data_IF_076693015180
#
_entry.id   IF_076693015180
#
_cell.length_a   1.000
_cell.length_b   1.000
_cell.length_c   1.000
_cell.angle_alpha   90.00
_cell.angle_beta   90.00
_cell.angle_gamma   90.00
#
_symmetry.space_group_name_H-M   'P 1'
#
loop_
_entity.id
_entity.type
_entity.pdbx_description
1 polymer ?
#
# COMPACT_ATOMS: atom_id res chain seq x y z
N UNK A 1 -24.96 17.10 -9.37
CA UNK A 1 -23.74 16.50 -9.04
C UNK A 1 -22.50 16.57 -9.89
N UNK A 2 -21.17 17.12 -9.27
CA UNK A 2 -20.10 17.14 -10.36
C UNK A 2 -20.11 16.37 -10.95
N UNK A 3 -19.76 16.00 -12.53
CA UNK A 3 -19.08 14.99 -13.04
C UNK A 3 -17.47 14.66 -12.57
N UNK A 4 -17.26 13.58 -12.29
CA UNK A 4 -16.31 12.64 -11.79
C UNK A 4 -14.93 13.51 -12.48
N UNK A 5 -14.65 13.89 -13.18
CA UNK A 5 -13.31 14.29 -14.01
C UNK A 5 -12.83 16.09 -13.02
N UNK A 6 -14.61 16.71 -12.52
CA UNK A 6 -13.99 18.11 -11.65
C UNK A 6 -13.46 17.62 -10.13
N UNK A 7 -13.94 16.56 -9.81
CA UNK A 7 -13.93 16.06 -8.13
C UNK A 7 -12.15 15.94 -7.87
N UNK A 8 -12.01 15.15 -8.77
CA UNK A 8 -9.91 14.64 -8.27
C UNK A 8 -8.95 15.98 -8.32
N UNK A 9 -9.32 16.89 -9.29
CA UNK A 9 -8.48 18.35 -9.17
C UNK A 9 -8.82 19.09 -7.93
N UNK A 10 -9.83 18.96 -7.25
CA UNK A 10 -10.41 19.63 -6.01
C UNK A 10 -9.73 18.70 -4.78
N UNK A 11 -9.74 17.66 -5.13
CA UNK A 11 -8.93 16.50 -4.14
C UNK A 11 -7.59 17.26 -3.70
N UNK A 12 -6.97 16.81 -4.91
CA UNK A 12 -5.35 17.17 -5.24
C UNK A 12 -4.77 18.19 -4.60
N UNK A 13 -5.87 19.52 -4.71
CA UNK A 13 -5.52 20.44 -4.24
C UNK A 13 -5.91 20.82 -2.57
N UNK A 14 -6.74 20.31 -2.60
CA UNK A 14 -6.59 20.20 -0.56
C UNK A 14 -5.89 19.37 -0.23
N UNK A 15 -5.33 17.96 -0.58
CA UNK A 15 -4.41 17.30 -0.23
C UNK A 15 -3.05 18.09 -0.27
N UNK A 16 -2.37 18.83 -1.51
CA UNK A 16 -1.21 19.73 -1.57
C UNK A 16 -1.84 20.84 -0.67
N UNK A 17 -2.44 21.92 -0.83
CA UNK A 17 -2.68 22.33 0.51
C UNK A 17 -2.45 22.40 2.21
N UNK A 18 -2.88 21.07 2.49
CA UNK A 18 -2.58 20.55 3.90
C UNK A 18 -1.08 19.83 3.87
N UNK A 19 -0.53 19.34 2.82
CA UNK A 19 0.97 18.71 3.34
C UNK A 19 1.59 20.19 3.51
N UNK A 20 1.73 20.99 2.09
CA UNK A 20 2.56 22.36 2.45
C UNK A 20 2.56 22.69 3.56
N UNK A 21 1.46 22.85 4.21
CA UNK A 21 0.96 23.56 5.65
C UNK A 21 1.58 22.60 7.36
N UNK A 22 1.98 21.41 6.58
CA UNK A 22 1.98 20.05 8.28
C UNK A 22 2.62 20.63 8.50
N UNK A 23 2.43 20.41 10.11
CA UNK A 23 3.23 20.89 11.08
C UNK A 23 4.04 19.40 11.93
N UNK A 24 5.39 19.64 11.42
CA UNK A 24 6.71 18.76 12.05
C UNK A 24 6.60 18.61 13.05
N UNK A 25 6.59 19.41 13.96
CA UNK A 25 6.83 19.99 15.28
C UNK A 25 5.59 19.24 15.92
N UNK A 26 4.39 18.63 15.53
CA UNK A 26 2.95 18.61 15.96
C UNK A 26 3.14 17.42 14.89
N UNK A 27 3.76 16.51 14.72
CA UNK A 27 3.74 15.02 13.16
C UNK A 27 2.47 14.59 13.77
N UNK A 28 1.68 14.33 14.92
CA UNK A 28 0.80 12.97 15.09
C UNK A 28 -0.66 13.40 15.10
N UNK A 29 -1.16 15.32 15.65
CA UNK A 29 -1.43 16.34 15.23
C UNK A 29 -1.72 16.20 13.62
N UNK A 30 -1.33 16.57 13.13
CA UNK A 30 -1.10 16.57 11.68
C UNK A 30 -1.26 15.41 10.99
N UNK A 31 -1.14 14.04 11.27
CA UNK A 31 -1.53 12.76 10.66
C UNK A 31 -2.86 12.94 10.81
N UNK A 32 -3.18 13.29 12.25
CA UNK A 32 -5.05 13.07 12.71
C UNK A 32 -5.77 14.09 12.00
N UNK A 33 -5.44 15.07 11.68
CA UNK A 33 -6.43 16.26 11.10
C UNK A 33 -6.22 16.33 9.14
N UNK A 34 -4.91 15.27 8.92
CA UNK A 34 -4.62 15.24 7.42
C UNK A 34 -5.56 13.79 7.25
N UNK A 35 -5.90 12.95 7.92
CA UNK A 35 -6.95 11.64 7.51
C UNK A 35 -8.52 12.74 8.13
N UNK A 36 -8.81 13.64 8.64
CA UNK A 36 -10.11 14.34 8.63
C UNK A 36 -10.54 14.43 7.73
N UNK A 37 -9.26 15.54 7.18
CA UNK A 37 -9.33 15.86 5.73
C UNK A 37 -9.77 14.93 4.27
N UNK A 38 -9.12 13.99 4.37
CA UNK A 38 -9.32 13.01 3.94
C UNK A 38 -10.51 12.27 3.54
N UNK A 39 -11.17 12.10 5.01
CA UNK A 39 -12.99 11.74 4.82
C UNK A 39 -13.61 12.79 4.43
N UNK A 40 -13.02 14.33 5.09
CA UNK A 40 -13.86 15.60 4.60
C UNK A 40 -14.26 15.34 2.44
N UNK A 41 -13.32 15.03 1.76
CA UNK A 41 -12.89 14.59 0.40
C UNK A 41 -13.14 13.42 0.11
N UNK A 42 -13.78 12.46 1.02
CA UNK A 42 -14.64 11.32 0.47
C UNK A 42 -13.57 10.17 -0.11
N UNK A 43 -12.13 10.46 0.78
CA UNK A 43 -11.06 9.10 0.53
C UNK A 43 -12.11 7.56 1.36
N UNK A 44 -12.00 6.70 0.54
CA UNK A 44 -12.42 5.38 0.99
C UNK A 44 -11.76 4.72 1.16
N UNK A 45 -10.55 4.90 1.00
CA UNK A 45 -9.57 3.61 1.20
C UNK A 45 -7.85 4.39 0.77
N UNK A 46 -6.77 3.67 1.43
CA UNK A 46 -5.40 4.12 1.10
C UNK A 46 -4.94 2.69 0.66
N UNK A 47 -4.20 2.63 -0.32
CA UNK A 47 -3.65 1.46 -0.98
C UNK A 47 -2.09 1.71 -0.54
N UNK A 48 -1.26 0.70 -0.04
CA UNK A 48 -0.18 1.05 0.33
C UNK A 48 0.87 -0.20 -0.68
N UNK A 49 1.65 -0.04 -1.08
CA UNK A 49 3.03 -0.84 -1.49
C UNK A 49 3.58 -1.49 -0.22
N UNK A 50 4.45 -2.56 0.53
CA UNK A 50 4.61 -2.90 1.27
C UNK A 50 6.19 -2.73 1.75
N UNK A 51 7.22 -2.92 0.75
CA UNK A 51 8.68 -3.03 0.85
C UNK A 51 8.91 -1.59 0.72
N UNK A 52 9.89 -0.94 1.76
CA UNK A 52 10.06 0.57 1.16
C UNK A 52 8.69 1.44 1.46
N UNK A 53 7.61 1.18 2.04
CA UNK A 53 6.55 1.52 1.91
C UNK A 53 6.22 1.58 3.33
N UNK A 54 5.54 0.59 3.96
CA UNK A 54 4.67 -0.18 5.17
C UNK A 54 6.21 -0.31 5.97
N UNK A 55 7.06 -0.87 5.75
CA UNK A 55 8.26 -1.11 6.54
C UNK A 55 9.42 -0.14 5.95
N UNK A 56 10.58 0.16 6.13
CA UNK A 56 11.43 1.00 6.29
C UNK A 56 12.50 0.03 5.55
N UNK A 57 12.13 -1.78 5.24
CA UNK A 57 13.44 -2.17 4.38
C UNK A 57 12.99 -3.28 3.60
N UNK A 58 14.07 -4.00 2.64
CA UNK A 58 13.41 -4.73 1.97
C UNK A 58 13.46 -6.47 2.53
N UNK A 59 12.10 -6.80 2.25
CA UNK A 59 11.53 -8.22 2.74
C UNK A 59 12.55 -8.87 1.34
N UNK A 60 12.06 -8.41 0.15
CA UNK A 60 12.55 -9.04 -0.70
C UNK A 60 11.45 -10.27 -1.16
N UNK A 61 10.19 -9.97 -0.50
CA UNK A 61 9.30 -11.24 -1.21
C UNK A 61 8.69 -12.12 -0.21
N UNK A 62 9.99 -11.84 1.04
CA UNK A 62 9.57 -12.99 1.84
C UNK A 62 10.67 -13.00 3.34
N UNK A 63 10.44 -13.92 4.26
CA UNK A 63 11.39 -13.81 4.67
C UNK A 63 11.30 -15.14 5.99
N UNK A 64 12.57 -16.11 6.22
CA UNK A 64 12.58 -16.79 7.16
C UNK A 64 12.27 -16.35 9.25
N UNK A 65 10.88 -16.55 9.22
CA UNK A 65 10.96 -16.08 10.94
C UNK A 65 11.82 -16.65 11.92
N UNK A 66 13.02 -17.87 12.03
CA UNK A 66 13.86 -17.86 12.65
C UNK A 66 14.99 -17.61 12.40
N UNK A 67 15.14 -16.98 11.43
CA UNK A 67 16.29 -15.86 11.00
C UNK A 67 16.29 -14.92 10.15
N UNK A 68 15.62 -13.81 10.78
CA UNK A 68 15.20 -12.57 10.49
C UNK A 68 16.13 -11.54 10.94
N UNK A 69 17.52 -12.14 10.63
CA UNK A 69 18.87 -11.04 10.93
C UNK A 69 18.51 -9.27 10.46
N UNK A 70 17.66 -9.21 9.11
CA UNK A 70 17.40 -7.78 9.27
C UNK A 70 16.42 -7.06 10.65
N UNK A 71 15.64 -8.06 11.00
CA UNK A 71 14.53 -7.52 12.15
C UNK A 71 13.42 -7.14 10.93
N UNK A 72 12.94 -7.14 9.73
CA UNK A 72 12.11 -7.46 9.34
C UNK A 72 10.79 -7.23 9.85
N UNK A 73 10.62 -7.98 10.83
CA UNK A 73 8.81 -8.03 11.71
C UNK A 73 9.33 -6.59 12.35
N UNK A 74 10.14 -5.94 12.51
CA UNK A 74 10.21 -4.90 13.39
C UNK A 74 10.14 -3.77 12.56
N UNK A 75 10.25 -3.53 11.40
CA UNK A 75 10.45 -2.45 10.41
C UNK A 75 9.31 -1.68 9.94
N UNK A 76 8.54 -1.60 10.66
CA UNK A 76 7.02 -1.09 9.84
C UNK A 76 7.46 0.42 10.48
N UNK A 77 7.23 1.76 10.06
CA UNK A 77 7.31 3.18 10.03
C UNK A 77 6.56 3.57 10.84
N UNK A 78 7.09 4.21 11.92
CA UNK A 78 6.66 5.45 12.59
C UNK A 78 5.29 5.82 12.25
N UNK A 79 5.58 7.26 10.96
CA UNK A 79 4.64 7.77 10.15
C UNK A 79 3.00 6.59 9.73
N UNK A 80 3.84 5.71 8.95
CA UNK A 80 2.55 4.34 8.94
C UNK A 80 2.15 3.95 10.42
N UNK A 81 2.78 3.68 10.93
CA UNK A 81 1.90 3.32 12.48
C UNK A 81 0.80 4.63 13.30
N UNK A 82 1.37 5.46 13.30
CA UNK A 82 0.12 6.88 13.42
C UNK A 82 -1.10 6.92 12.19
N UNK A 83 -0.26 7.23 11.15
CA UNK A 83 -1.32 7.23 9.99
C UNK A 83 -2.74 6.10 9.87
N UNK A 84 -1.87 4.74 9.43
CA UNK A 84 -2.84 3.81 9.45
C UNK A 84 -3.73 3.66 10.77
N UNK A 85 -3.16 4.10 12.01
CA UNK A 85 -4.15 3.65 13.49
C UNK A 85 -4.98 5.00 13.02
N UNK A 86 -5.07 6.00 12.21
CA UNK A 86 -6.05 7.15 12.36
C UNK A 86 -7.15 7.33 11.61
N UNK A 87 -6.18 6.40 10.15
CA UNK A 87 -7.01 6.00 9.10
C UNK A 87 -8.02 4.91 9.38
N UNK A 88 -7.88 3.75 10.17
CA UNK A 88 -8.80 2.93 10.96
C UNK A 88 -10.21 3.57 11.93
N UNK A 89 -9.47 4.40 12.95
CA UNK A 89 -10.32 5.29 13.69
C UNK A 89 -11.61 5.96 12.62
N UNK A 90 -10.55 6.46 11.88
CA UNK A 90 -12.22 7.18 11.13
C UNK A 90 -12.86 5.83 9.95
N UNK A 91 -12.32 5.03 9.81
CA UNK A 91 -13.33 4.15 8.98
C UNK A 91 -12.48 4.44 7.28
N UNK A 92 -11.74 5.29 7.71
CA UNK A 92 -10.67 4.67 6.00
C UNK A 92 -10.60 3.69 5.77
N UNK A 93 -10.04 2.29 4.66
CA UNK A 93 -10.15 0.95 4.39
C UNK A 93 -8.15 1.22 4.14
N UNK A 94 -7.96 0.33 4.82
CA UNK A 94 -6.47 0.11 4.11
C UNK A 94 -6.37 -1.15 3.74
N UNK A 95 -5.60 -1.55 2.32
CA UNK A 95 -4.78 -2.31 1.61
C UNK A 95 -3.95 -2.16 1.02
N UNK A 96 -3.38 -3.31 0.92
CA UNK A 96 -1.78 -3.60 0.55
C UNK A 96 -1.59 -4.28 -0.50
N UNK A 97 -1.17 -3.90 -1.65
CA UNK A 97 -1.13 -4.18 -3.00
C UNK A 97 1.00 -4.63 -3.01
N UNK A 98 1.14 -5.87 -3.06
CA UNK A 98 2.67 -6.10 -2.92
C UNK A 98 2.86 -7.23 -4.19
N UNK A 99 4.13 -7.16 -4.21
CA UNK A 99 5.01 -8.01 -5.30
C UNK A 99 5.55 -9.19 -4.02
N UNK A 100 4.99 -9.84 -2.89
CA UNK A 100 5.21 -10.67 -2.02
C UNK A 100 4.43 -11.89 -2.48
N UNK A 101 4.44 -12.59 -3.23
CA UNK A 101 4.01 -13.78 -3.85
C UNK A 101 4.52 -14.81 -3.19
N UNK A 102 3.02 -15.97 -2.55
CA UNK A 102 3.37 -17.29 -1.85
C UNK A 102 3.92 -18.66 -2.57
N UNK A 103 4.29 -18.02 -4.33
CA UNK A 103 4.44 -18.82 -5.33
C UNK A 103 6.17 -19.08 -4.82
N UNK A 104 6.89 -17.87 -4.25
CA UNK A 104 8.11 -17.60 -3.94
C UNK A 104 8.58 -18.81 -3.69
N UNK A 105 7.42 -19.52 -2.28
CA UNK A 105 8.20 -20.08 -1.38
C UNK A 105 7.50 -21.17 -1.05
N UNK A 106 6.66 -21.68 -2.53
CA UNK A 106 5.57 -22.69 -2.68
C UNK A 106 6.76 -24.37 -2.56
N UNK A 107 7.87 -24.05 -3.35
CA UNK A 107 8.38 -25.11 -3.10
C UNK A 107 9.28 -25.38 -2.12
N UNK A 108 9.54 -24.87 -1.16
CA UNK A 108 10.10 -24.99 0.23
C UNK A 108 9.07 -24.99 1.52
N UNK A 109 7.54 -24.46 1.42
CA UNK A 109 6.71 -24.61 2.25
C UNK A 109 6.56 -25.88 2.84
N UNK A 110 7.19 -27.21 2.55
CA UNK A 110 6.97 -28.43 3.10
C UNK A 110 8.02 -28.69 4.07
N UNK A 111 9.48 -27.98 3.43
CA UNK A 111 10.45 -28.39 4.21
C UNK A 111 10.65 -27.00 5.22
N UNK A 112 10.16 -26.27 5.36
CA UNK A 112 10.46 -25.12 6.21
C UNK A 112 9.17 -24.51 6.81
N UNK A 113 8.71 -25.04 8.12
CA UNK A 113 7.17 -23.84 8.08
C UNK A 113 7.29 -22.57 8.89
N UNK A 114 8.98 -22.11 8.31
CA UNK A 114 9.04 -20.44 9.09
C UNK A 114 9.34 -19.66 8.29
N UNK A 115 9.35 -20.17 6.83
CA UNK A 115 9.13 -18.85 5.63
C UNK A 115 7.83 -18.48 5.42
N UNK A 116 7.28 -16.83 5.26
CA UNK A 116 6.57 -16.69 5.39
C UNK A 116 6.51 -15.77 4.28
N UNK A 117 5.44 -15.47 3.45
CA UNK A 117 5.49 -14.13 2.33
C UNK A 117 3.99 -13.55 2.58
N UNK A 118 3.83 -13.01 1.58
CA UNK A 118 2.14 -11.87 1.14
C UNK A 118 1.42 -11.73 2.17
N UNK A 119 0.07 -12.43 2.77
CA UNK A 119 -0.51 -12.04 4.03
C UNK A 119 0.33 -11.88 5.14
N UNK A 120 0.72 -13.44 5.11
CA UNK A 120 1.13 -13.82 6.21
C UNK A 120 2.57 -13.10 6.79
N UNK A 121 3.31 -12.26 5.85
CA UNK A 121 4.24 -11.44 6.24
C UNK A 121 3.92 -10.42 6.37
N UNK A 122 3.04 -9.01 5.47
CA UNK A 122 2.50 -8.37 6.37
C UNK A 122 2.10 -8.44 7.73
N UNK A 123 1.52 -9.42 7.98
CA UNK A 123 0.46 -9.56 9.25
C UNK A 123 1.33 -10.24 10.79
N UNK A 124 2.68 -10.48 9.93
CA UNK A 124 3.85 -10.71 11.23
C UNK A 124 4.59 -9.75 11.39
N UNK A 125 5.11 -8.68 10.34
CA UNK A 125 5.26 -7.11 10.63
C UNK A 125 4.35 -6.52 11.10
N UNK A 126 3.49 -5.91 10.99
CA UNK A 126 2.17 -5.42 11.89
C UNK A 126 1.85 -5.87 13.66
N UNK A 127 1.77 -6.99 13.57
CA UNK A 127 2.02 -7.45 15.09
C UNK A 127 3.01 -7.31 15.65
N UNK A 128 4.13 -7.49 15.05
CA UNK A 128 5.65 -7.93 15.92
C UNK A 128 5.99 -6.04 16.45
N UNK A 129 5.64 -5.03 15.11
CA UNK A 129 5.84 -4.02 15.47
C UNK A 129 4.96 -3.11 16.58
N UNK A 130 3.78 -3.89 17.03
CA UNK A 130 2.78 -3.43 17.85
C UNK A 130 2.50 -1.98 17.01
N UNK A 131 2.38 -2.46 15.07
CA UNK A 131 1.37 -1.05 15.09
C UNK A 131 -0.37 -1.42 14.82
N UNK A 132 -1.19 -0.58 15.95
CA UNK A 132 -2.48 -0.45 16.22
C UNK A 132 -3.33 -0.48 14.54
N UNK A 133 -2.90 -1.08 13.82
CA UNK A 133 -4.44 -0.80 12.30
C UNK A 133 -4.78 -2.07 12.12
N UNK A 134 -5.80 -2.12 11.46
CA UNK A 134 -6.40 -3.19 10.51
C UNK A 134 -6.32 -3.10 8.93
N UNK A 135 -5.66 -4.11 8.43
CA UNK A 135 -5.33 -4.28 6.83
C UNK A 135 -6.66 -4.98 6.90
N UNK A 136 -7.33 -4.60 5.58
CA UNK A 136 -8.43 -5.36 5.12
C UNK A 136 -7.96 -6.39 3.97
N UNK A 137 -7.19 -6.34 3.61
CA UNK A 137 -7.00 -7.45 2.43
C UNK A 137 -5.47 -6.96 1.94
N UNK A 138 -4.81 -8.06 1.92
CA UNK A 138 -3.41 -8.07 1.32
C UNK A 138 -3.65 -8.29 -0.15
N UNK A 139 -3.27 -8.18 -1.03
CA UNK A 139 -2.78 -8.36 -2.32
C UNK A 139 -1.11 -8.27 -3.26
N UNK A 140 -1.23 -9.91 -3.05
CA UNK A 140 0.38 -10.35 -2.64
C UNK A 140 0.61 -11.13 -4.26
N UNK A 141 0.02 -10.30 -5.32
CA UNK A 141 0.44 -10.79 -6.73
C UNK A 141 1.66 -10.54 -7.15
N UNK A 142 2.57 -11.27 -7.31
CA UNK A 142 4.19 -10.95 -8.72
C UNK A 142 3.59 -11.22 -10.07
N UNK A 143 3.69 -10.48 -10.28
CA UNK A 143 4.09 -10.61 -12.21
C UNK A 143 4.44 -11.39 -12.88
N UNK A 144 6.04 -11.97 -12.12
CA UNK A 144 6.65 -12.61 -12.92
C UNK A 144 6.11 -14.08 -12.72
N UNK A 145 5.06 -14.84 -11.77
CA UNK A 145 4.67 -16.05 -11.46
C UNK A 145 3.07 -15.75 -12.43
N UNK A 146 2.54 -15.22 -13.22
CA UNK A 146 1.84 -14.76 -13.65
C UNK A 146 1.94 -14.84 -15.32
N UNK A 147 3.13 -15.49 -15.65
CA UNK A 147 3.39 -14.77 -17.42
C UNK A 147 2.60 -16.42 -18.49
N UNK A 148 2.19 -17.26 -17.62
CA UNK A 148 1.50 -18.64 -18.23
C UNK A 148 0.35 -18.41 -18.74
N UNK A 149 -0.74 -18.81 -19.51
CA UNK A 149 -1.97 -19.32 -20.11
C UNK A 149 -2.79 -19.37 -18.96
N UNK A 150 -2.44 -20.76 -18.04
CA UNK A 150 -2.40 -21.77 -17.12
C UNK A 150 -2.64 -20.60 -15.77
N UNK A 151 -1.61 -19.91 -15.56
CA UNK A 151 -1.22 -19.13 -14.28
C UNK A 151 -2.28 -18.02 -14.33
N UNK A 152 -2.23 -17.03 -15.16
CA UNK A 152 -3.01 -15.70 -15.50
C UNK A 152 -4.66 -15.95 -15.64
N UNK A 153 -4.74 -17.11 -16.76
CA UNK A 153 -6.11 -17.59 -16.72
C UNK A 153 -6.67 -17.63 -15.07
N UNK A 154 -5.87 -18.60 -13.87
CA UNK A 154 -6.35 -18.55 -13.01
C UNK A 154 -7.08 -17.35 -11.99
N UNK A 155 -6.44 -16.15 -12.33
CA UNK A 155 -6.99 -14.59 -12.44
C UNK A 155 -7.79 -14.27 -12.83
N UNK A 156 -8.12 -14.71 -13.47
CA UNK A 156 -9.39 -14.31 -14.73
C UNK A 156 -8.86 -12.98 -16.08
N UNK A 157 -7.13 -13.18 -16.01
CA UNK A 157 -6.62 -12.03 -16.98
C UNK A 157 -7.00 -13.53 -18.50
N UNK A 158 -6.90 -12.51 -19.33
CA UNK A 158 -7.02 -12.77 -20.46
C UNK A 158 -5.25 -12.85 -21.40
N UNK A 159 -4.29 -12.24 -20.80
CA UNK A 159 -3.05 -11.88 -20.90
C UNK A 159 -2.18 -11.91 -20.07
N UNK A 160 -0.57 -12.13 -19.79
CA UNK A 160 -0.18 -11.75 -18.63
C UNK A 160 -0.03 -10.54 -17.88
N UNK A 161 -0.03 -11.05 -16.60
CA UNK A 161 -0.12 -9.90 -15.40
C UNK A 161 0.81 -8.51 -15.68
N UNK A 162 0.42 -7.31 -15.57
CA UNK A 162 1.28 -5.99 -16.33
C UNK A 162 2.11 -5.89 -14.92
N UNK A 163 3.29 -5.37 -15.18
CA UNK A 163 4.86 -5.14 -14.46
C UNK A 163 4.30 -4.28 -13.45
N UNK A 164 3.55 -3.92 -13.21
CA UNK A 164 2.62 -2.82 -12.36
C UNK A 164 1.53 -2.69 -11.27
N UNK A 165 0.84 -2.15 -10.66
CA UNK A 165 -0.02 -2.26 -9.60
C UNK A 165 -1.64 -2.18 -10.66
N UNK A 166 -1.77 -2.08 -11.70
CA UNK A 166 -2.82 -2.18 -12.59
C UNK A 166 -3.72 -3.49 -12.02
N UNK A 167 -3.33 -4.06 -11.63
CA UNK A 167 -3.95 -5.47 -11.56
C UNK A 167 -4.44 -5.29 -10.31
N UNK A 168 -3.43 -5.46 -9.46
CA UNK A 168 -4.19 -5.20 -7.83
C UNK A 168 -4.86 -4.15 -7.68
N UNK A 169 -4.76 -2.22 -8.26
CA UNK A 169 -5.69 -1.42 -8.02
C UNK A 169 -7.04 -1.78 -8.39
N UNK A 170 -7.18 -2.54 -9.67
CA UNK A 170 -8.52 -2.92 -10.11
C UNK A 170 -9.14 -3.87 -9.42
N UNK A 171 -8.34 -5.08 -8.78
CA UNK A 171 -9.04 -5.84 -8.33
C UNK A 171 -9.70 -5.41 -6.84
N UNK A 172 -8.88 -4.41 -6.27
CA UNK A 172 -9.15 -3.79 -5.19
C UNK A 172 -10.58 -2.92 -5.12
N UNK A 173 -10.13 -2.43 -6.18
CA UNK A 173 -11.74 -1.20 -6.67
C UNK A 173 -12.99 -2.42 -6.85
N UNK A 174 -13.01 -3.51 -7.56
CA UNK A 174 -14.22 -4.61 -7.76
C UNK A 174 -14.50 -5.39 -6.46
N UNK A 175 -13.85 -5.49 -5.54
CA UNK A 175 -13.95 -6.24 -4.38
C UNK A 175 -14.60 -5.41 -3.08
N UNK A 176 -14.24 -3.87 -2.60
CA UNK A 176 -14.33 -3.35 -1.98
C UNK A 176 -15.29 -2.13 -2.67
N UNK A 177 -16.10 -2.29 -4.20
CA UNK A 177 -16.86 -1.43 -4.67
C UNK A 177 -16.32 0.17 -4.27
N UNK A 178 -15.42 0.47 -4.44
CA UNK A 178 -15.00 2.17 -4.29
C UNK A 178 -14.23 2.96 -6.10
N UNK A 179 -14.23 4.05 -6.10
CA UNK A 179 -14.13 4.87 -7.35
C UNK A 179 -12.44 5.03 -7.18
N UNK A 180 -11.65 5.27 -8.67
CA UNK A 180 -10.47 5.31 -8.17
C UNK A 180 -9.73 6.86 -7.92
N UNK A 181 -10.93 7.57 -7.95
CA UNK A 181 -10.63 8.98 -7.06
C UNK A 181 -11.46 8.71 -5.56
N UNK A 182 -11.73 8.11 -5.16
CA UNK A 182 -11.94 7.49 -3.26
C UNK A 182 -10.90 7.12 -2.94
N UNK A 183 -9.65 6.31 -4.03
CA UNK A 183 -8.42 5.55 -3.40
C UNK A 183 -6.93 6.83 -3.23
N UNK A 184 -6.67 6.32 -2.26
CA UNK A 184 -4.76 7.10 -2.55
C UNK A 184 -4.28 5.72 -2.49
N UNK A 185 -3.27 5.75 -3.71
CA UNK A 185 -2.09 4.38 -4.26
C UNK A 185 -0.96 5.22 -2.97
N UNK A 186 0.11 4.66 -2.53
CA UNK A 186 1.29 4.73 -1.77
C UNK A 186 1.94 3.87 -2.09
N UNK A 187 3.20 3.81 -2.61
CA UNK A 187 4.52 3.07 -3.52
C UNK A 187 5.59 4.16 -3.65
N UNK A 188 6.82 3.12 -3.52
CA UNK A 188 8.24 3.74 -3.50
C UNK A 188 8.69 3.58 -5.07
N UNK A 189 8.16 2.79 -5.82
CA UNK A 189 8.70 2.44 -7.04
C UNK A 189 7.50 3.48 -7.58
N UNK A 190 8.38 4.93 -7.93
CA UNK A 190 7.93 5.62 -8.94
C UNK A 190 7.50 5.32 -10.01
N UNK A 191 7.67 4.16 -11.06
CA UNK A 191 6.88 3.32 -12.29
C UNK A 191 5.53 2.99 -11.77
N UNK A 192 5.09 2.44 -11.01
CA UNK A 192 3.84 1.72 -9.90
C UNK A 192 3.22 3.26 -9.87
N UNK A 193 3.85 4.11 -9.43
CA UNK A 193 2.90 5.21 -8.92
C UNK A 193 2.74 6.38 -10.21
N UNK A 194 3.46 6.31 -11.12
CA UNK A 194 3.22 6.71 -12.95
C UNK A 194 2.31 6.22 -13.25
N UNK A 195 2.55 4.90 -13.60
CA UNK A 195 1.12 3.80 -14.13
C UNK A 195 -0.43 4.36 -13.63
N UNK A 196 -0.32 4.09 -12.22
CA UNK A 196 -1.38 4.36 -11.12
C UNK A 196 -1.83 5.77 -11.22
N UNK A 197 -1.19 6.61 -11.45
CA UNK A 197 -1.67 7.97 -11.64
C UNK A 197 -2.53 8.41 -13.27
N UNK A 198 -1.53 7.81 -14.04
CA UNK A 198 -2.53 7.74 -15.28
C UNK A 198 -3.65 6.82 -15.76
N UNK A 199 -3.76 5.74 -14.93
CA UNK A 199 -5.24 5.19 -14.84
C UNK A 199 -6.28 6.24 -14.11
N UNK A 200 -5.59 7.56 -13.10
CA UNK A 200 -6.53 8.02 -12.47
C UNK A 200 -6.36 8.50 -10.24
N UNK A 201 -5.60 7.37 -10.29
CA UNK A 201 -5.36 7.48 -8.93
C UNK A 201 -4.73 8.71 -8.26
N UNK A 202 -5.50 9.21 -6.75
CA UNK A 202 -4.25 10.13 -6.58
C UNK A 202 -3.15 9.15 -5.50
N UNK A 203 -2.26 9.92 -5.99
CA UNK A 203 -0.92 8.80 -6.03
C UNK A 203 0.45 9.25 -5.31
N UNK A 204 1.09 8.98 -4.50
CA UNK A 204 2.09 9.56 -2.99
C UNK A 204 3.25 7.96 -3.67
N UNK A 205 3.75 8.92 -4.43
CA UNK A 205 5.32 8.06 -4.30
C UNK A 205 6.33 8.13 -2.88
N UNK A 206 6.52 7.33 -2.60
CA UNK A 206 7.88 7.56 -1.39
C UNK A 206 9.17 7.77 -1.99
N UNK A 207 9.84 8.66 -1.67
CA UNK A 207 10.91 9.05 -2.28
C UNK A 207 12.31 8.97 -1.18
N UNK A 208 12.19 8.74 -0.64
CA UNK A 208 13.27 8.09 0.85
C UNK A 208 13.75 6.57 0.40
N UNK A 209 14.55 6.09 1.72
CA UNK A 209 14.53 4.85 1.97
C UNK A 209 14.60 3.85 2.99
N UNK A 210 13.97 4.74 3.95
CA UNK A 210 13.39 4.44 5.31
C UNK A 210 11.78 4.02 5.22
N UNK A 211 11.14 3.70 4.43
CA UNK A 211 9.95 4.00 3.89
C UNK A 211 9.17 5.11 4.43
N UNK A 212 7.88 4.91 4.52
CA UNK A 212 6.80 6.13 4.40
C UNK A 212 7.06 7.15 5.54
N UNK A 213 6.86 8.11 5.35
CA UNK A 213 7.34 9.55 5.84
C UNK A 213 6.77 10.49 5.49
N UNK A 214 5.74 10.95 6.13
CA UNK A 214 5.09 12.48 5.45
C UNK A 214 6.50 13.85 4.74
N UNK A 215 7.21 13.50 5.44
CA UNK A 215 8.66 14.20 4.87
C UNK A 215 8.99 13.57 3.75
N UNK A 216 9.02 12.61 3.18
CA UNK A 216 9.72 11.89 1.80
C UNK A 216 8.55 11.46 1.06
N UNK A 217 7.80 12.48 1.23
CA UNK A 217 6.13 11.74 0.04
C UNK A 217 6.58 12.72 -1.38
N UNK A 218 5.78 12.05 -2.48
CA UNK A 218 6.00 13.44 -3.51
C UNK A 218 4.14 12.95 -4.17
N UNK A 219 3.41 13.81 -4.47
CA UNK A 219 2.16 13.80 -4.61
C UNK A 219 2.21 13.69 -6.33
N UNK A 220 2.09 12.73 -7.03
CA UNK A 220 2.13 12.78 -8.44
C UNK A 220 0.97 13.38 -9.28
#
# INVERSE_FOLDING_TARGET
MPTQAKARPEKLTAIRNYLQNFDYKNEKESINGFVELLKDIDIKMVVFDFDLTIIGAHSGGYIDKSNDIKNIGLAVTNHFKIFSKALYENGIKIAVATFSDDEAISSRRGKSSTLIAGEDLVQHCIKKSKCETKIEKVYAYYPYYYREPKKYKALGLQKPMSNDKSFHLEKIRQEFDVNIDEIIFIDDDVKNCVSAKKEGYITFNVTGKDGFNFKNIKIL
#
